data_IF_090775694046
#
_entry.id   IF_090775694046
#
_cell.length_a   1.000
_cell.length_b   1.000
_cell.length_c   1.000
_cell.angle_alpha   90.00
_cell.angle_beta   90.00
_cell.angle_gamma   90.00
#
_symmetry.space_group_name_H-M   'P 1'
#
loop_
_entity.id
_entity.type
_entity.pdbx_description
1 polymer ?
#
# COMPACT_ATOMS: atom_id res chain seq x y z
N UNK A 1 -6.14 -44.30 11.08
CA UNK A 1 -6.79 -43.64 11.49
C UNK A 1 -7.35 -43.22 9.99
N UNK A 2 -7.96 -43.86 8.77
CA UNK A 2 -9.12 -43.22 7.84
C UNK A 2 -10.09 -42.06 8.50
N UNK A 3 -9.61 -41.21 7.89
CA UNK A 3 -9.86 -39.63 8.29
C UNK A 3 -11.48 -39.72 7.40
N UNK A 4 -12.72 -39.28 8.09
CA UNK A 4 -13.62 -39.19 7.91
C UNK A 4 -13.86 -38.53 6.29
N UNK A 5 -14.49 -38.06 5.10
CA UNK A 5 -14.55 -37.98 4.22
C UNK A 5 -15.27 -36.39 4.31
N UNK A 6 -15.90 -36.06 5.44
CA UNK A 6 -16.25 -34.91 6.04
C UNK A 6 -14.60 -34.31 6.17
N UNK A 7 -14.58 -34.42 7.15
CA UNK A 7 -12.95 -33.89 7.31
C UNK A 7 -11.99 -33.42 6.47
N UNK A 8 -12.00 -34.25 5.46
CA UNK A 8 -11.10 -34.01 4.30
C UNK A 8 -11.98 -32.95 3.57
N UNK A 9 -12.92 -32.72 3.64
CA UNK A 9 -13.64 -31.79 2.73
C UNK A 9 -14.03 -30.56 3.10
N UNK A 10 -13.70 -30.37 4.77
CA UNK A 10 -13.43 -28.82 5.49
C UNK A 10 -12.19 -28.56 5.64
N UNK A 11 -11.56 -29.53 5.61
CA UNK A 11 -9.82 -28.90 5.35
C UNK A 11 -9.67 -28.63 4.12
N UNK A 12 -9.88 -28.97 3.19
CA UNK A 12 -9.79 -28.38 1.94
C UNK A 12 -10.33 -27.21 1.58
N UNK A 13 -11.45 -26.83 2.10
CA UNK A 13 -12.05 -25.63 2.05
C UNK A 13 -11.25 -24.57 2.96
N UNK A 14 -10.62 -24.96 4.38
CA UNK A 14 -10.14 -24.27 4.90
C UNK A 14 -9.13 -23.37 4.38
N UNK A 15 -8.23 -24.96 3.90
CA UNK A 15 -7.06 -24.80 2.96
C UNK A 15 -7.19 -23.35 1.54
N UNK A 16 -8.17 -23.60 1.33
CA UNK A 16 -8.63 -22.87 -0.16
C UNK A 16 -8.53 -21.29 0.48
N UNK A 17 -9.52 -20.73 1.59
CA UNK A 17 -10.22 -19.77 2.07
C UNK A 17 -8.61 -19.04 2.82
N UNK A 18 -7.82 -19.80 3.36
CA UNK A 18 -6.56 -19.47 3.60
C UNK A 18 -5.72 -18.60 2.54
N UNK A 19 -5.68 -19.72 1.49
CA UNK A 19 -4.97 -19.41 0.64
C UNK A 19 -5.67 -18.11 -0.48
N UNK A 20 -6.62 -17.89 -0.11
CA UNK A 20 -7.43 -16.42 -1.34
C UNK A 20 -7.02 -15.15 -0.10
N UNK A 21 -7.17 -15.45 0.85
CA UNK A 21 -6.80 -14.39 2.49
C UNK A 21 -5.68 -14.19 1.88
N UNK A 22 -4.45 -14.98 1.98
CA UNK A 22 -3.14 -14.54 1.65
C UNK A 22 -2.53 -14.03 0.53
N UNK A 23 -3.34 -14.47 -0.62
CA UNK A 23 -3.29 -13.71 -1.76
C UNK A 23 -3.89 -11.86 -1.63
N UNK A 24 -4.95 -11.91 -1.06
CA UNK A 24 -5.89 -10.49 -0.71
C UNK A 24 -5.36 -10.17 -0.32
N UNK A 25 -4.11 -10.03 0.53
CA UNK A 25 -3.35 -9.44 1.77
C UNK A 25 -1.68 -8.78 0.96
N UNK A 26 -1.71 -9.69 0.19
CA UNK A 26 -0.46 -9.33 -0.57
C UNK A 26 -0.68 -8.56 -1.44
N UNK A 27 -1.73 -8.69 -2.17
CA UNK A 27 -1.78 -8.33 -3.76
C UNK A 27 -1.94 -6.51 -2.76
N UNK A 28 -2.93 -6.26 -2.10
CA UNK A 28 -3.30 -5.10 -0.94
C UNK A 28 -2.02 -3.92 -0.83
N UNK A 29 -1.12 -5.47 -0.31
CA UNK A 29 0.16 -4.18 0.23
C UNK A 29 1.06 -4.51 -1.16
N UNK A 30 1.48 -4.89 -2.39
CA UNK A 30 1.72 -4.46 -2.69
C UNK A 30 1.07 -3.36 -3.75
N UNK A 31 -0.15 -3.47 -4.38
CA UNK A 31 -0.94 -1.96 -4.46
C UNK A 31 -0.44 -0.87 -3.44
N UNK A 32 -1.06 -1.14 -2.32
CA UNK A 32 -0.56 0.03 -1.45
C UNK A 32 1.14 0.38 -1.45
N UNK A 33 2.07 -0.09 -1.69
CA UNK A 33 3.37 0.30 -1.95
C UNK A 33 3.42 1.38 -3.44
N UNK A 34 3.06 0.81 -4.28
CA UNK A 34 3.00 1.65 -5.36
C UNK A 34 2.05 2.49 -5.39
N UNK A 35 1.08 3.04 -4.62
CA UNK A 35 0.08 3.90 -4.42
C UNK A 35 0.93 5.04 -3.38
N UNK A 36 1.13 4.87 -2.90
CA UNK A 36 2.37 5.59 -1.68
C UNK A 36 3.16 6.16 -2.25
N UNK A 37 4.00 5.95 -3.33
CA UNK A 37 5.36 6.32 -4.01
C UNK A 37 4.32 7.22 -5.10
N UNK A 38 3.53 6.63 -5.54
CA UNK A 38 3.34 7.45 -6.53
C UNK A 38 1.97 8.57 -5.56
N UNK A 39 1.90 8.81 -4.57
CA UNK A 39 1.52 9.74 -4.07
C UNK A 39 2.61 11.00 -3.76
N UNK A 40 3.58 10.29 -2.76
CA UNK A 40 4.22 11.39 -2.35
C UNK A 40 5.02 12.05 -3.09
N UNK A 41 5.56 10.78 -4.74
CA UNK A 41 5.92 11.61 -5.93
C UNK A 41 5.00 13.02 -6.26
N UNK A 42 3.64 12.80 -6.72
CA UNK A 42 2.96 14.01 -7.32
C UNK A 42 2.41 15.38 -6.05
N UNK A 43 2.65 14.55 -4.78
CA UNK A 43 2.58 15.40 -4.28
C UNK A 43 4.21 16.74 -4.14
N UNK A 44 5.22 16.01 -4.21
CA UNK A 44 6.44 16.17 -3.98
C UNK A 44 6.58 17.90 -5.06
N UNK A 45 6.16 17.21 -6.36
CA UNK A 45 6.01 17.40 -7.71
C UNK A 45 5.16 19.24 -7.44
N UNK A 46 3.92 18.74 -7.21
CA UNK A 46 2.83 20.05 -7.25
C UNK A 46 3.74 21.01 -6.30
N UNK A 47 3.94 20.32 -5.34
CA UNK A 47 4.58 21.17 -4.60
C UNK A 47 5.56 22.15 -4.79
N UNK A 48 6.68 21.36 -5.67
CA UNK A 48 8.11 22.41 -5.84
C UNK A 48 7.51 23.22 -7.45
N UNK A 49 6.66 22.62 -8.46
CA UNK A 49 6.26 23.55 -8.99
C UNK A 49 5.41 24.62 -8.78
N UNK A 50 4.58 24.73 -7.76
CA UNK A 50 3.96 25.73 -6.87
C UNK A 50 5.16 27.00 -6.52
N UNK A 51 5.86 26.37 -5.96
CA UNK A 51 7.14 26.91 -5.82
C UNK A 51 8.01 27.80 -6.88
N UNK A 52 8.03 26.94 -7.90
CA UNK A 52 8.83 27.18 -9.21
C UNK A 52 8.08 28.89 -9.41
N UNK A 53 6.64 29.32 -9.22
CA UNK A 53 5.85 30.63 -9.61
C UNK A 53 6.58 31.40 -8.70
N UNK A 54 6.73 31.18 -7.33
CA UNK A 54 7.38 32.57 -6.33
C UNK A 54 8.52 32.54 -6.38
N UNK A 55 9.52 31.42 -6.39
CA UNK A 55 10.92 31.58 -6.58
C UNK A 55 11.40 31.82 -7.88
N UNK A 56 12.30 32.81 -8.31
CA UNK A 56 12.73 33.41 -9.56
C UNK A 56 14.08 32.92 -9.06
N UNK A 57 14.61 31.91 -10.15
CA UNK A 57 15.59 31.92 -10.58
C UNK A 57 17.30 32.58 -10.38
N UNK A 58 16.78 33.91 -11.29
CA UNK A 58 17.68 34.64 -11.31
C UNK A 58 17.72 35.50 -9.95
N UNK A 59 16.76 35.84 -9.19
CA UNK A 59 17.03 36.44 -7.73
C UNK A 59 17.41 35.94 -6.88
N UNK A 60 17.87 34.48 -7.36
CA UNK A 60 18.44 33.09 -5.98
C UNK A 60 19.83 33.51 -6.14
N UNK A 61 20.45 33.87 -7.38
CA UNK A 61 21.59 34.36 -7.98
C UNK A 61 22.40 35.48 -7.05
N UNK A 62 21.18 35.93 -7.46
CA UNK A 62 21.21 37.33 -6.80
C UNK A 62 21.71 37.56 -5.29
N UNK A 63 20.54 36.43 -4.67
CA UNK A 63 20.75 36.01 -2.92
C UNK A 63 21.85 35.69 -2.27
N UNK A 64 22.27 34.49 -3.53
CA UNK A 64 23.41 34.03 -3.30
C UNK A 64 24.72 34.94 -3.44
N UNK A 65 24.98 35.85 -3.86
CA UNK A 65 26.37 37.08 -3.95
C UNK A 65 26.20 38.18 -2.70
N UNK A 66 24.85 38.95 -2.42
CA UNK A 66 24.74 39.62 -2.06
C UNK A 66 24.24 39.47 -0.31
N UNK A 67 23.97 38.25 -0.16
CA UNK A 67 23.52 37.49 1.09
C UNK A 67 22.52 38.95 1.65
N UNK A 68 22.02 39.96 1.22
CA UNK A 68 20.84 40.57 1.64
C UNK A 68 19.77 40.28 1.37
N UNK A 69 18.71 40.12 3.05
CA UNK A 69 17.44 40.03 2.86
C UNK A 69 16.74 41.49 2.46
N UNK A 70 15.98 41.48 1.67
CA UNK A 70 15.28 42.67 1.69
C UNK A 70 13.43 41.88 1.46
N UNK A 71 12.73 43.04 1.16
CA UNK A 71 11.13 42.85 1.12
C UNK A 71 10.76 41.86 0.51
N UNK A 72 11.46 41.67 -0.89
CA UNK A 72 10.76 40.61 -1.19
C UNK A 72 10.78 39.43 -1.20
N UNK A 73 12.29 38.97 -0.91
CA UNK A 73 12.85 38.06 -0.08
C UNK A 73 11.98 37.13 0.76
N UNK A 74 11.58 37.80 1.58
CA UNK A 74 10.59 38.10 2.98
C UNK A 74 8.76 37.64 2.55
N UNK A 75 8.41 38.29 1.50
CA UNK A 75 7.28 37.62 0.67
C UNK A 75 7.53 36.11 0.18
N UNK A 76 8.84 36.02 -0.48
CA UNK A 76 8.66 34.81 -0.73
C UNK A 76 8.94 33.89 0.41
N UNK A 77 9.31 33.62 0.64
CA UNK A 77 10.10 32.85 2.27
C UNK A 77 8.57 32.70 3.17
N UNK A 78 7.71 33.64 3.20
CA UNK A 78 6.36 33.50 4.06
C UNK A 78 5.25 32.79 2.91
N UNK A 79 5.45 32.51 1.34
CA UNK A 79 4.81 32.13 0.44
C UNK A 79 5.30 30.37 0.88
N UNK A 80 6.78 30.46 0.85
CA UNK A 80 7.04 28.84 1.08
C UNK A 80 6.32 28.53 2.18
N UNK A 81 6.44 29.13 3.38
CA UNK A 81 5.72 28.62 4.59
C UNK A 81 4.41 28.52 4.59
N UNK A 82 3.41 29.19 3.89
CA UNK A 82 2.17 28.38 3.32
C UNK A 82 2.30 27.55 3.31
N UNK A 83 2.92 27.57 1.65
CA UNK A 83 2.64 26.07 0.95
C UNK A 83 3.42 25.06 2.10
N UNK A 84 4.38 25.15 2.62
CA UNK A 84 4.42 23.64 3.39
C UNK A 84 3.44 23.37 4.28
N UNK A 85 2.74 24.39 4.82
CA UNK A 85 1.47 24.77 5.38
C UNK A 85 0.23 23.69 5.04
N UNK A 86 0.29 23.69 3.85
CA UNK A 86 -0.73 23.41 3.13
C UNK A 86 -1.04 21.69 3.22
N UNK A 87 0.12 21.11 3.53
CA UNK A 87 0.21 20.04 3.82
C UNK A 87 0.88 18.88 4.97
N UNK A 88 0.42 18.18 5.84
CA UNK A 88 0.61 17.83 6.97
C UNK A 88 1.72 16.64 6.89
N UNK A 89 2.04 16.65 5.33
CA UNK A 89 2.95 15.38 5.09
C UNK A 89 4.38 16.29 4.56
N UNK A 90 3.89 17.46 4.26
CA UNK A 90 5.50 18.49 4.31
C UNK A 90 6.13 18.75 4.84
N UNK A 91 7.38 18.29 5.50
CA UNK A 91 7.53 18.12 6.52
C UNK A 91 8.87 19.84 6.14
N UNK A 92 9.25 20.55 5.07
CA UNK A 92 10.46 21.18 4.74
C UNK A 92 10.28 21.40 3.13
N UNK A 93 10.30 22.47 3.00
CA UNK A 93 10.80 23.27 2.14
C UNK A 93 12.04 24.16 1.97
N UNK A 94 12.69 23.97 1.28
CA UNK A 94 14.13 24.45 0.82
C UNK A 94 14.84 24.65 -0.58
N UNK A 95 15.43 25.79 -1.03
CA UNK A 95 16.08 26.39 -1.98
C UNK A 95 17.51 26.21 -1.80
N UNK A 96 18.11 25.27 -2.13
CA UNK A 96 19.72 25.35 -1.81
C UNK A 96 20.64 24.85 -3.20
N UNK A 97 21.98 25.63 -3.05
CA UNK A 97 22.70 25.41 -4.81
C UNK A 97 23.77 24.54 -3.91
N UNK A 98 24.10 23.63 -4.65
CA UNK A 98 25.37 22.58 -4.23
C UNK A 98 26.36 23.06 -4.62
N UNK A 99 27.94 23.35 -4.03
CA UNK A 99 29.00 23.92 -4.38
C UNK A 99 29.86 22.93 -3.46
N UNK A 100 30.78 22.41 -3.96
CA UNK A 100 32.22 21.99 -3.73
C UNK A 100 31.97 21.77 -1.69
N UNK A 101 31.69 22.73 -1.08
CA UNK A 101 31.80 22.80 0.70
C UNK A 101 30.51 22.08 0.98
N UNK A 102 29.67 22.12 0.06
CA UNK A 102 28.20 21.57 0.75
C UNK A 102 26.97 22.47 0.05
N UNK A 103 25.70 22.37 1.07
CA UNK A 103 24.73 23.08 0.35
C UNK A 103 24.54 24.39 0.84
N UNK A 104 24.39 25.44 0.13
CA UNK A 104 24.57 26.84 0.56
C UNK A 104 23.11 27.32 0.47
N UNK A 105 21.96 27.72 1.96
CA UNK A 105 21.10 27.91 1.59
C UNK A 105 20.50 28.91 1.06
N UNK A 106 19.62 29.46 0.45
CA UNK A 106 18.56 30.57 -0.14
C UNK A 106 17.88 30.77 0.48
N UNK A 107 16.59 29.57 1.11
CA UNK A 107 15.56 29.98 1.57
C UNK A 107 15.27 28.68 2.19
N UNK A 108 14.70 28.27 3.31
CA UNK A 108 14.70 27.31 4.42
C UNK A 108 13.13 27.56 5.34
N UNK A 109 12.43 26.49 5.49
CA UNK A 109 10.90 26.74 6.14
C UNK A 109 11.09 26.20 7.31
N UNK A 110 12.16 25.30 7.66
CA UNK A 110 12.60 25.10 9.20
C UNK A 110 12.64 26.18 9.63
N UNK A 111 11.65 26.31 10.83
CA UNK A 111 11.70 27.30 11.98
C UNK A 111 12.02 27.19 13.66
N UNK A 112 13.23 25.87 13.29
CA UNK A 112 13.44 25.11 14.23
C UNK A 112 14.64 25.75 14.80
N UNK A 113 15.50 25.59 15.38
CA UNK A 113 17.09 25.89 15.74
C UNK A 113 17.88 25.23 14.57
N UNK A 114 17.26 24.28 14.16
CA UNK A 114 18.47 23.45 12.89
C UNK A 114 17.73 24.25 11.45
N UNK A 115 17.36 25.12 11.68
CA UNK A 115 16.89 26.00 10.48
C UNK A 115 18.17 26.84 9.69
N UNK A 116 18.09 26.67 8.19
CA UNK A 116 19.61 27.71 7.55
C UNK A 116 18.95 28.75 7.26
N UNK A 117 19.68 29.64 7.55
CA UNK A 117 19.81 30.92 7.10
C UNK A 117 20.51 31.16 5.57
N UNK A 118 20.05 32.82 5.11
CA UNK A 118 20.70 33.18 4.08
C UNK A 118 22.05 32.90 3.84
N UNK A 119 22.90 32.07 3.07
CA UNK A 119 24.07 32.18 2.55
C UNK A 119 24.48 31.08 3.74
N UNK A 120 23.84 30.15 4.76
CA UNK A 120 24.32 29.52 5.16
C UNK A 120 24.63 27.74 4.23
N UNK A 121 26.26 27.66 4.69
CA UNK A 121 26.89 26.17 4.12
C UNK A 121 26.57 25.28 4.87
N UNK A 122 25.85 24.17 4.60
CA UNK A 122 25.70 23.06 5.17
C UNK A 122 26.53 21.98 4.32
N UNK A 123 27.80 21.23 5.38
CA UNK A 123 28.26 19.90 4.40
C UNK A 123 27.37 18.56 4.45
N UNK A 124 27.84 18.36 3.17
CA UNK A 124 26.74 17.08 2.88
C UNK A 124 26.72 16.06 3.76
N UNK A 125 25.84 15.83 4.34
CA UNK A 125 25.07 14.18 5.13
C UNK A 125 25.86 12.87 4.29
N UNK A 126 25.68 11.90 4.49
CA UNK A 126 26.23 10.71 4.22
C UNK A 126 25.32 10.01 2.74
N UNK A 127 24.01 10.51 2.60
CA UNK A 127 23.23 10.20 1.54
C UNK A 127 23.91 11.29 0.39
N UNK A 128 24.14 12.43 0.45
CA UNK A 128 24.35 13.69 -0.12
C UNK A 128 25.19 13.63 -0.83
N UNK A 129 26.49 12.71 0.09
CA UNK A 129 28.26 12.97 -0.50
C UNK A 129 28.47 11.63 -1.10
N UNK A 130 26.99 10.56 -1.46
CA UNK A 130 27.51 9.52 -2.29
C UNK A 130 26.90 10.03 -3.99
N UNK A 131 26.25 10.90 -3.90
CA UNK A 131 25.62 11.53 -5.30
C UNK A 131 26.16 13.16 -5.36
N UNK A 132 27.03 13.31 -4.60
CA UNK A 132 27.50 15.04 -4.26
C UNK A 132 28.23 15.33 -6.02
N UNK A 133 28.68 14.90 -6.85
CA UNK A 133 28.57 15.41 -8.63
C UNK A 133 27.60 15.90 -9.22
N UNK A 134 26.52 14.50 -9.18
CA UNK A 134 25.32 14.88 -9.63
C UNK A 134 24.73 16.23 -8.86
N UNK A 135 24.19 16.69 -7.64
CA UNK A 135 23.99 17.68 -6.58
C UNK A 135 24.80 19.09 -7.53
N UNK A 136 26.01 18.87 -7.53
CA UNK A 136 26.55 20.62 -8.10
C UNK A 136 26.49 20.08 -9.39
N UNK A 137 25.54 19.75 -10.38
CA UNK A 137 25.90 19.17 -11.91
C UNK A 137 24.50 20.06 -11.86
N UNK A 138 23.39 19.58 -10.82
CA UNK A 138 21.86 19.98 -10.66
C UNK A 138 21.39 19.43 -11.90
N UNK A 139 21.69 18.17 -12.05
CA UNK A 139 21.03 16.81 -12.39
C UNK A 139 19.47 16.49 -11.69
N UNK A 140 19.21 15.36 -12.63
CA UNK A 140 17.49 15.04 -11.72
C UNK A 140 18.22 14.00 -11.04
N UNK A 141 17.65 13.85 -9.54
CA UNK A 141 18.03 13.08 -8.66
C UNK A 141 16.52 12.45 -8.61
N UNK A 142 16.98 11.19 -7.90
CA UNK A 142 15.61 9.86 -7.58
C UNK A 142 15.67 10.38 -6.02
N UNK A 143 14.48 10.40 -5.55
CA UNK A 143 14.03 10.88 -4.59
C UNK A 143 15.08 10.06 -3.54
N UNK A 144 15.74 11.16 -1.99
CA UNK A 144 16.46 10.29 -0.95
C UNK A 144 15.37 10.02 0.31
N UNK A 145 15.26 8.88 0.58
CA UNK A 145 15.09 8.04 1.72
C UNK A 145 15.64 7.92 2.83
N UNK A 146 15.26 8.52 3.71
CA UNK A 146 16.08 8.46 4.93
C UNK A 146 15.37 8.98 6.43
N UNK A 147 15.57 7.93 7.63
CA UNK A 147 15.01 8.46 8.96
C UNK A 147 13.50 8.87 8.54
N UNK A 148 12.94 7.87 8.19
CA UNK A 148 11.41 8.66 7.28
C UNK A 148 10.55 9.72 7.06
N UNK A 149 11.80 9.94 5.95
CA UNK A 149 11.61 11.21 5.14
C UNK A 149 12.05 11.00 4.09
N UNK A 150 11.32 11.40 3.08
CA UNK A 150 11.96 11.39 1.11
C UNK A 150 11.80 12.83 1.11
N UNK A 151 13.39 13.51 0.50
CA UNK A 151 13.70 14.76 -0.05
C UNK A 151 13.74 14.06 -1.34
N UNK A 152 12.83 15.12 -1.99
CA UNK A 152 12.88 15.35 -3.54
C UNK A 152 13.42 16.68 -4.08
N UNK A 153 14.45 16.02 -4.95
CA UNK A 153 15.30 17.39 -5.63
C UNK A 153 14.99 17.92 -6.81
N UNK A 154 14.27 18.88 -6.70
CA UNK A 154 13.75 19.82 -8.00
C UNK A 154 14.38 21.05 -8.41
N UNK A 155 15.46 20.61 -10.02
CA UNK A 155 15.93 21.79 -10.26
C UNK A 155 14.96 22.91 -10.57
N UNK A 156 16.09 24.04 -10.27
CA UNK A 156 15.69 25.60 -10.52
C UNK A 156 16.11 26.26 -11.46
N UNK A 157 15.73 26.56 -12.84
CA UNK A 157 16.46 27.30 -13.56
C UNK A 157 16.01 28.59 -13.42
N UNK A 158 17.07 29.04 -13.96
CA UNK A 158 17.30 30.65 -14.44
C UNK A 158 16.42 31.29 -15.89
N UNK A 159 16.34 32.26 -15.77
CA UNK A 159 15.15 32.76 -17.13
C UNK A 159 16.18 32.48 -18.26
N UNK A 160 17.30 31.87 -18.48
CA UNK A 160 18.00 31.43 -19.75
C UNK A 160 18.05 29.72 -19.33
N UNK A 161 16.99 29.83 -19.03
CA UNK A 161 17.18 27.74 -18.71
C UNK A 161 17.95 26.79 -18.24
N UNK A 162 19.06 27.68 -17.32
CA UNK A 162 20.25 27.07 -16.79
C UNK A 162 19.96 26.94 -15.10
N UNK A 163 19.98 25.65 -14.90
CA UNK A 163 19.72 25.11 -13.48
C UNK A 163 20.65 26.14 -12.44
N UNK A 164 20.07 26.81 -11.64
CA UNK A 164 20.80 27.67 -10.43
C UNK A 164 21.08 27.08 -9.18
N UNK A 165 19.76 26.39 -8.47
CA UNK A 165 19.88 25.83 -7.41
C UNK A 165 18.77 24.24 -7.69
N UNK A 166 18.34 23.45 -6.41
CA UNK A 166 16.97 22.69 -6.08
C UNK A 166 16.28 23.21 -5.01
N UNK A 167 14.93 23.10 -5.17
CA UNK A 167 13.80 23.24 -4.43
C UNK A 167 13.59 21.78 -3.77
N UNK A 168 13.98 21.50 -2.58
CA UNK A 168 13.99 20.96 -1.96
C UNK A 168 12.82 20.90 -0.75
N UNK A 169 11.71 19.47 -1.76
CA UNK A 169 10.55 19.22 -0.88
C UNK A 169 10.69 17.97 -0.13
N UNK A 170 10.99 18.44 1.54
CA UNK A 170 11.06 17.11 2.11
C UNK A 170 9.76 16.21 3.06
N UNK A 171 9.09 15.37 2.46
CA UNK A 171 7.90 14.66 2.80
C UNK A 171 8.07 13.56 3.76
N UNK A 172 7.12 13.52 4.92
CA UNK A 172 6.91 12.42 5.64
C UNK A 172 6.57 11.08 5.11
N UNK A 173 7.31 10.08 4.95
CA UNK A 173 6.75 9.10 4.82
C UNK A 173 6.27 8.26 5.91
N UNK A 174 6.76 8.39 7.54
CA UNK A 174 6.30 7.63 8.42
C UNK A 174 4.72 8.59 8.49
N UNK A 175 4.38 9.56 8.35
CA UNK A 175 2.65 10.24 8.86
C UNK A 175 2.17 9.44 7.34
N UNK A 176 2.72 8.96 6.23
CA UNK A 176 1.72 8.94 4.83
C UNK A 176 1.57 7.59 5.13
N UNK A 177 3.11 6.45 5.99
CA UNK A 177 2.38 5.22 5.98
C UNK A 177 2.11 4.94 7.59
N UNK A 178 1.82 5.81 8.27
CA UNK A 178 0.86 5.46 9.63
C UNK A 178 -0.43 5.77 9.20
N UNK A 179 -1.05 6.62 8.64
CA UNK A 179 -2.28 6.66 8.08
C UNK A 179 -2.78 5.59 7.32
N UNK A 180 -1.96 5.22 6.36
CA UNK A 180 -2.53 3.80 5.43
C UNK A 180 -2.17 2.87 5.89
N UNK A 181 -1.21 2.17 7.26
CA UNK A 181 -1.89 1.04 7.41
C UNK A 181 -2.64 0.96 8.69
N UNK A 182 -3.26 2.00 8.91
CA UNK A 182 -4.69 2.19 9.32
C UNK A 182 -5.39 1.47 8.74
N UNK A 183 -5.82 2.08 7.55
CA UNK A 183 -6.63 1.60 6.20
C UNK A 183 -6.62 0.48 5.95
N UNK A 184 -5.47 -0.01 5.88
CA UNK A 184 -5.09 -1.59 5.34
C UNK A 184 -5.48 -2.53 6.61
N UNK A 185 -5.22 -2.27 7.52
CA UNK A 185 -5.77 -2.69 8.59
C UNK A 185 -7.28 -3.08 8.92
N UNK A 186 -7.80 -2.04 8.91
CA UNK A 186 -9.75 -2.08 8.89
C UNK A 186 -9.93 -2.87 7.38
N UNK A 187 -9.50 -2.73 6.11
CA UNK A 187 -9.67 -3.18 4.74
C UNK A 187 -9.70 -4.98 5.35
N UNK A 188 -8.58 -5.47 5.71
CA UNK A 188 -7.97 -6.52 6.15
C UNK A 188 -8.97 -7.19 7.30
N UNK A 189 -9.54 -6.70 8.45
CA UNK A 189 -10.27 -7.29 9.06
C UNK A 189 -12.00 -7.40 8.22
N UNK A 190 -11.99 -6.31 7.54
CA UNK A 190 -13.60 -6.63 6.93
C UNK A 190 -13.42 -7.58 6.08
N UNK A 191 -12.78 -7.49 5.16
CA UNK A 191 -12.12 -9.30 3.92
C UNK A 191 -12.35 -10.24 4.87
N UNK A 192 -11.32 -10.66 5.73
CA UNK A 192 -10.65 -11.69 6.59
C UNK A 192 -12.92 -12.30 7.08
N UNK A 193 -13.19 -11.34 7.83
CA UNK A 193 -14.51 -11.65 8.67
C UNK A 193 -15.55 -12.02 7.22
N UNK A 194 -15.71 -11.16 6.05
CA UNK A 194 -16.20 -11.62 5.29
C UNK A 194 -16.38 -13.53 4.53
N UNK A 195 -14.59 -13.41 4.41
CA UNK A 195 -14.35 -14.70 3.99
C UNK A 195 -14.26 -15.52 5.05
N UNK A 196 -14.66 -15.41 6.28
CA UNK A 196 -14.87 -16.71 7.20
C UNK A 196 -16.02 -16.93 8.00
N UNK A 197 -16.99 -15.62 7.32
CA UNK A 197 -18.70 -15.88 6.78
C UNK A 197 -18.64 -17.07 6.05
N UNK A 198 -18.54 -16.42 4.79
CA UNK A 198 -18.17 -17.46 3.37
C UNK A 198 -17.66 -18.90 3.63
N UNK A 199 -17.22 -19.46 4.57
CA UNK A 199 -16.11 -20.73 4.68
C UNK A 199 -17.14 -21.34 5.43
N UNK A 200 -17.87 -20.55 6.85
CA UNK A 200 -18.63 -21.25 7.67
C UNK A 200 -20.24 -21.43 6.83
N UNK A 201 -20.42 -20.86 5.86
CA UNK A 201 -21.80 -20.86 5.02
C UNK A 201 -21.36 -21.86 3.93
N UNK A 202 -20.42 -21.81 3.11
CA UNK A 202 -19.55 -23.49 2.61
C UNK A 202 -20.00 -24.34 3.31
N UNK A 203 -19.40 -24.65 4.79
CA UNK A 203 -19.23 -25.79 5.20
C UNK A 203 -20.72 -26.60 6.04
N UNK A 204 -21.88 -25.70 5.96
CA UNK A 204 -23.27 -25.60 6.19
C UNK A 204 -23.58 -26.00 5.10
N UNK A 205 -23.29 -25.46 3.45
CA UNK A 205 -24.06 -25.78 2.53
C UNK A 205 -23.61 -27.19 2.29
N UNK A 206 -22.43 -27.93 2.47
CA UNK A 206 -21.84 -29.18 1.93
C UNK A 206 -22.55 -29.90 3.27
N UNK A 207 -22.52 -29.82 3.84
CA UNK A 207 -22.94 -30.95 5.12
C UNK A 207 -24.36 -30.87 4.95
N UNK A 208 -25.07 -29.60 4.55
CA UNK A 208 -26.45 -30.15 4.39
C UNK A 208 -27.16 -30.91 3.06
N UNK A 209 -26.50 -30.12 1.86
CA UNK A 209 -26.96 -30.91 0.39
C UNK A 209 -25.77 -31.76 -0.19
N UNK A 210 -24.49 -32.01 0.47
CA UNK A 210 -23.95 -33.16 -0.21
C UNK A 210 -23.75 -34.17 0.93
N UNK A 211 -22.97 -34.15 2.10
CA UNK A 211 -22.91 -34.85 3.20
C UNK A 211 -23.85 -35.85 3.71
N UNK A 212 -25.67 -35.30 4.23
CA UNK A 212 -26.02 -35.71 4.82
C UNK A 212 -27.11 -36.59 3.63
N UNK A 213 -27.27 -36.30 2.41
CA UNK A 213 -28.07 -37.12 1.62
C UNK A 213 -26.67 -38.83 0.93
N UNK A 214 -25.34 -38.00 1.04
CA UNK A 214 -24.73 -39.12 0.28
C UNK A 214 -24.19 -40.25 1.42
N UNK A 215 -24.37 -39.89 3.05
CA UNK A 215 -24.34 -40.48 4.42
C UNK A 215 -25.78 -41.66 4.00
N UNK A 216 -26.47 -41.31 4.02
CA UNK A 216 -27.88 -41.54 3.89
C UNK A 216 -27.95 -42.69 2.60
N UNK A 217 -27.57 -42.58 1.60
CA UNK A 217 -27.34 -43.45 0.82
C UNK A 217 -26.58 -44.67 1.19
N UNK A 218 -24.98 -44.44 1.67
CA UNK A 218 -23.71 -45.27 1.71
C UNK A 218 -24.84 -45.86 3.01
N UNK A 219 -25.59 -45.80 4.02
CA UNK A 219 -25.87 -46.37 5.16
C UNK A 219 -26.94 -47.59 4.45
N UNK A 220 -27.70 -46.76 3.34
CA UNK A 220 -28.85 -47.91 2.71
C UNK A 220 -28.48 -48.94 2.09
N UNK A 221 -27.54 -48.56 1.20
CA UNK A 221 -26.41 -49.27 0.62
C UNK A 221 -25.73 -50.19 1.34
N UNK A 222 -25.40 -50.19 2.45
CA UNK A 222 -24.77 -51.08 3.14
C UNK A 222 -25.31 -51.99 4.33
N UNK A 223 -27.00 -51.40 4.41
CA UNK A 223 -28.11 -51.96 5.30
C UNK A 223 -28.52 -53.24 3.95
N UNK A 224 -28.49 -52.74 2.48
CA UNK A 224 -29.33 -53.67 1.80
C UNK A 224 -28.34 -55.22 1.18
N UNK A 225 -27.23 -54.69 1.83
CA UNK A 225 -25.99 -56.14 1.64
C UNK A 225 -26.32 -57.32 2.64
N UNK A 226 -26.78 -56.88 3.90
CA UNK A 226 -26.93 -57.53 4.82
C UNK A 226 -28.43 -57.97 5.08
N UNK A 227 -29.48 -57.04 4.25
CA UNK A 227 -30.78 -57.51 4.16
C UNK A 227 -31.02 -59.00 3.44
N UNK A 228 -30.08 -58.80 1.91
CA UNK A 228 -30.46 -59.57 1.09
C UNK A 228 -29.41 -60.97 1.57
N UNK A 229 -28.58 -60.94 2.17
CA UNK A 229 -27.69 -62.27 3.58
C UNK A 229 -28.75 -62.95 4.51
N UNK A 230 -29.99 -62.01 4.93
CA UNK A 230 -30.65 -62.75 6.16
C UNK A 230 -32.21 -63.02 5.86
N UNK A 231 -33.09 -62.28 5.11
CA UNK A 231 -34.76 -62.48 5.07
C UNK A 231 -35.46 -61.85 3.71
N UNK A 232 -34.94 -61.98 2.68
CA UNK A 232 -35.70 -61.63 1.22
C UNK A 232 -36.97 -60.48 1.36
N UNK A 233 -36.17 -59.44 2.11
CA UNK A 233 -37.23 -58.39 2.33
C UNK A 233 -37.18 -57.42 1.43
N UNK A 234 -38.26 -56.23 1.62
CA UNK A 234 -38.16 -54.64 0.45
C UNK A 234 -36.41 -54.44 0.99
N UNK A 235 -36.15 -53.75 -0.11
CA UNK A 235 -34.69 -52.76 0.18
C UNK A 235 -34.73 -51.82 0.85
N UNK A 236 -34.27 -51.05 1.83
CA UNK A 236 -34.06 -49.98 2.37
C UNK A 236 -33.64 -48.79 1.16
N UNK A 237 -33.47 -49.21 0.34
CA UNK A 237 -33.12 -48.06 -0.78
C UNK A 237 -34.68 -47.60 -1.15
N UNK A 238 -35.64 -48.79 -1.55
CA UNK A 238 -36.94 -47.80 -2.52
C UNK A 238 -38.07 -47.10 -1.08
N UNK A 239 -37.21 -47.33 -0.04
CA UNK A 239 -37.96 -46.04 1.03
C UNK A 239 -37.48 -45.23 0.87
N UNK A 240 -36.04 -44.52 0.49
CA UNK A 240 -35.38 -43.20 0.13
C UNK A 240 -36.01 -42.20 -0.21
N UNK A 241 -36.51 -41.15 0.07
CA UNK A 241 -36.76 -40.06 -1.19
C UNK A 241 -35.55 -38.61 -1.06
N UNK A 242 -34.47 -38.95 -1.49
CA UNK A 242 -33.50 -37.85 -1.56
C UNK A 242 -34.34 -36.68 -2.78
N UNK A 243 -34.39 -35.41 -2.71
CA UNK A 243 -35.07 -34.61 -3.50
C UNK A 243 -33.62 -33.32 -3.09
N UNK A 244 -32.23 -33.32 -4.03
CA UNK A 244 -31.47 -32.60 -4.24
C UNK A 244 -31.75 -31.60 -5.46
N UNK A 245 -32.55 -32.23 -6.44
CA UNK A 245 -32.71 -31.74 -7.82
C UNK A 245 -31.56 -31.63 -8.33
N UNK A 246 -30.72 -32.84 -8.05
CA UNK A 246 -28.96 -32.95 -8.83
C UNK A 246 -28.84 -34.18 -9.10
N UNK A 247 -27.53 -34.68 -9.46
CA UNK A 247 -26.61 -36.06 -9.68
C UNK A 247 -26.94 -36.99 -8.65
N UNK A 248 -27.27 -36.31 -7.61
CA UNK A 248 -27.88 -37.28 -6.43
C UNK A 248 -28.89 -37.80 -6.06
N UNK A 249 -30.10 -36.83 -6.56
CA UNK A 249 -31.28 -37.73 -6.51
C UNK A 249 -31.40 -38.92 -7.95
N UNK A 250 -31.24 -38.46 -8.82
CA UNK A 250 -30.73 -39.32 -10.09
C UNK A 250 -30.09 -40.24 -9.88
N UNK A 251 -28.99 -40.49 -8.95
CA UNK A 251 -28.26 -41.79 -8.55
C UNK A 251 -28.84 -42.13 -7.87
N UNK A 252 -29.70 -41.35 -6.37
CA UNK A 252 -30.77 -42.49 -5.65
C UNK A 252 -31.97 -43.07 -6.47
N UNK A 253 -32.41 -42.50 -7.81
CA UNK A 253 -33.51 -43.32 -8.19
C UNK A 253 -32.92 -44.67 -9.02
N UNK A 254 -31.46 -44.18 -9.69
CA UNK A 254 -31.63 -45.08 -10.24
C UNK A 254 -30.88 -46.27 -9.52
N UNK A 255 -30.55 -46.14 -8.07
CA UNK A 255 -30.37 -47.82 -6.73
C UNK A 255 -31.93 -47.89 -6.49
N UNK A 256 -32.86 -47.80 -6.73
CA UNK A 256 -34.87 -47.99 -6.46
C UNK A 256 -34.33 -49.16 -7.33
#
# INVERSE_FOLDING_TARGET
>A
MKKSLKYKIVLAIVIIVCIMDVNFIFVNYVNYMNVNRNYTDSLAQTVANTCRLVVDGDSVTGYLDNRRRNTAYYEVWNKLIDYRNTSENVLQISVVNFRDGGGCYVYDTDLTENGAFLGDIRPYDEVQNAIKDELIACEKIEPLEYNGRSDYYIPLNSSYNIPVAYIIVGISTENVRREQLTYLGYITIIVTSITVLFGVFMIWFMQHNVLRPLNAMSKAASSYSIAILRDGKESPISRMNIRTGDELERLCESMK
#
